data_IF_076039776797
#
_entry.id   IF_076039776797
#
_cell.length_a   1.000
_cell.length_b   1.000
_cell.length_c   1.000
_cell.angle_alpha   90.00
_cell.angle_beta   90.00
_cell.angle_gamma   90.00
#
_symmetry.space_group_name_H-M   'P 1'
#
loop_
_entity.id
_entity.type
_entity.pdbx_description
1 polymer ?
#
# COMPACT_ATOMS: atom_id res chain seq x y z
N UNK A 1 6.09 19.31 -16.53
CA UNK A 1 6.02 18.16 -16.01
C UNK A 1 5.77 16.97 -16.34
N UNK A 2 5.99 15.37 -16.29
CA UNK A 2 4.84 14.75 -16.70
C UNK A 2 4.04 14.74 -15.58
N UNK A 3 2.61 14.21 -16.42
CA UNK A 3 1.63 13.18 -16.37
C UNK A 3 1.75 12.74 -15.54
N UNK A 4 1.05 12.29 -13.75
CA UNK A 4 1.41 10.88 -13.37
C UNK A 4 0.18 9.53 -13.94
N UNK A 5 1.00 8.55 -14.66
CA UNK A 5 0.18 7.69 -15.07
C UNK A 5 -0.66 6.74 -14.03
N UNK A 6 -2.02 6.76 -14.57
CA UNK A 6 -2.89 5.57 -13.71
C UNK A 6 -3.33 4.91 -14.62
N UNK A 7 -2.79 3.77 -13.95
CA UNK A 7 -3.74 2.31 -14.36
C UNK A 7 -5.33 2.14 -13.92
N UNK A 8 -6.60 2.30 -14.29
CA UNK A 8 -7.72 2.18 -13.78
C UNK A 8 -8.55 0.92 -14.23
N UNK A 9 -9.13 0.22 -13.37
CA UNK A 9 -9.29 -0.95 -13.67
C UNK A 9 -11.26 -1.07 -12.67
N UNK A 10 -11.92 -0.84 -13.83
CA UNK A 10 -13.46 -0.48 -13.21
C UNK A 10 -14.19 -1.61 -14.82
N UNK A 11 -15.18 -1.96 -14.26
CA UNK A 11 -16.13 -2.22 -15.27
C UNK A 11 -17.41 -1.69 -15.63
N UNK A 12 -17.95 -1.60 -14.53
CA UNK A 12 -19.02 -0.34 -14.89
C UNK A 12 -18.70 0.65 -15.59
N UNK A 13 -19.05 0.79 -16.74
CA UNK A 13 -18.75 1.79 -17.84
C UNK A 13 -19.42 3.40 -17.43
N UNK A 14 -20.26 3.32 -16.52
CA UNK A 14 -20.71 5.09 -16.36
C UNK A 14 -19.70 5.32 -15.08
N UNK A 15 -19.07 4.65 -14.16
CA UNK A 15 -18.44 5.02 -13.28
C UNK A 15 -16.93 5.18 -13.63
N UNK A 16 -16.50 4.37 -14.39
CA UNK A 16 -15.22 4.79 -15.15
C UNK A 16 -14.87 5.45 -15.99
N UNK A 17 -16.23 6.02 -16.90
CA UNK A 17 -16.13 7.48 -17.74
C UNK A 17 -15.97 8.57 -17.04
N UNK A 18 -16.95 8.72 -15.74
CA UNK A 18 -16.97 9.74 -14.95
C UNK A 18 -15.81 9.90 -13.91
N UNK A 19 -15.03 8.46 -13.59
CA UNK A 19 -13.86 8.53 -12.75
C UNK A 19 -12.50 9.13 -13.67
N UNK A 20 -12.90 8.26 -15.23
CA UNK A 20 -11.32 9.03 -15.94
C UNK A 20 -11.72 10.47 -16.40
N UNK A 21 -12.68 10.47 -16.74
CA UNK A 21 -12.60 12.33 -17.20
C UNK A 21 -12.43 13.31 -16.28
N UNK A 22 -12.79 12.78 -14.84
CA UNK A 22 -12.28 13.83 -13.82
C UNK A 22 -11.02 13.66 -13.51
N UNK A 23 -10.37 12.43 -13.52
CA UNK A 23 -9.10 12.59 -13.31
C UNK A 23 -7.66 13.28 -14.39
N UNK A 24 -8.79 12.78 -15.55
CA UNK A 24 -7.89 13.87 -16.58
C UNK A 24 -7.80 14.95 -16.70
N UNK A 25 -9.29 15.75 -16.42
CA UNK A 25 -9.03 16.93 -16.06
C UNK A 25 -8.56 17.76 -15.02
N UNK A 26 -7.85 16.71 -14.08
CA UNK A 26 -6.97 17.22 -12.92
C UNK A 26 -5.73 16.83 -13.24
N UNK A 27 -5.50 16.41 -14.62
CA UNK A 27 -4.06 16.51 -15.17
C UNK A 27 -3.11 14.77 -15.30
N UNK A 28 -3.66 13.77 -14.75
CA UNK A 28 -4.03 12.72 -15.00
C UNK A 28 -3.33 12.20 -15.89
N UNK A 29 -2.91 11.07 -16.61
CA UNK A 29 -3.23 10.22 -18.17
C UNK A 29 -3.52 8.83 -17.36
N UNK A 30 -4.59 8.98 -17.74
CA UNK A 30 -5.42 7.29 -17.19
C UNK A 30 -5.90 6.34 -18.40
N UNK A 31 -5.07 5.15 -18.10
CA UNK A 31 -5.07 3.70 -19.29
C UNK A 31 -6.54 3.09 -18.18
N UNK A 32 -7.52 3.52 -18.83
CA UNK A 32 -8.80 2.36 -18.12
C UNK A 32 -8.96 1.48 -19.11
N UNK A 33 -8.82 0.17 -17.92
CA UNK A 33 -9.50 -1.28 -18.66
C UNK A 33 -10.85 -1.73 -17.86
N UNK A 34 -11.48 -2.45 -18.74
CA UNK A 34 -13.17 -2.98 -18.34
C UNK A 34 -12.70 -4.50 -17.21
N UNK A 35 -11.83 -5.10 -17.65
CA UNK A 35 -11.44 -6.60 -17.07
C UNK A 35 -10.14 -6.40 -16.87
N UNK A 36 -9.69 -7.38 -15.35
CA UNK A 36 -8.54 -7.30 -14.74
C UNK A 36 -7.31 -8.13 -15.62
N UNK A 37 -7.72 -9.30 -16.39
CA UNK A 37 -6.85 -9.87 -17.48
C UNK A 37 -6.19 -8.43 -18.49
N UNK A 38 -7.15 -7.95 -19.16
CA UNK A 38 -6.79 -6.63 -19.97
C UNK A 38 -5.54 -5.42 -19.27
N UNK A 39 -6.66 -5.26 -18.21
CA UNK A 39 -5.49 -4.59 -17.22
C UNK A 39 -3.96 -4.80 -17.23
N UNK A 40 -4.03 -6.56 -16.72
CA UNK A 40 -2.78 -6.77 -16.43
C UNK A 40 -1.65 -6.46 -17.92
N UNK A 41 -2.45 -7.44 -18.96
CA UNK A 41 -1.39 -6.98 -20.26
C UNK A 41 -1.35 -5.39 -20.22
N UNK A 42 -2.18 -4.48 -19.99
CA UNK A 42 -1.64 -2.86 -20.38
C UNK A 42 -0.29 -2.80 -19.36
N UNK A 43 -0.71 -3.49 -18.19
CA UNK A 43 0.50 -3.17 -17.21
C UNK A 43 2.02 -3.97 -17.35
N UNK A 44 2.06 -4.67 -18.25
CA UNK A 44 3.23 -5.29 -18.86
C UNK A 44 3.95 -4.84 -19.87
N UNK A 45 3.08 -3.68 -20.43
CA UNK A 45 3.36 -3.34 -21.58
C UNK A 45 3.65 -1.92 -21.67
N UNK A 46 3.01 -1.08 -20.12
CA UNK A 46 3.38 0.12 -20.07
C UNK A 46 3.44 0.17 -18.50
N UNK A 47 4.42 1.83 -18.96
CA UNK A 47 4.78 2.28 -17.32
C UNK A 47 3.76 3.08 -16.63
N UNK A 48 3.40 3.08 -15.28
CA UNK A 48 2.52 3.35 -14.63
C UNK A 48 3.20 3.77 -13.10
N UNK A 49 2.16 4.79 -12.36
CA UNK A 49 2.81 5.43 -11.38
C UNK A 49 1.95 4.84 -10.05
N UNK A 50 0.82 4.47 -10.19
CA UNK A 50 -0.63 3.78 -9.36
C UNK A 50 -1.04 2.96 -10.25
N UNK A 51 -1.83 2.12 -9.63
CA UNK A 51 -3.13 1.20 -9.86
C UNK A 51 -4.00 1.26 -9.00
N UNK A 52 -5.18 1.63 -9.44
CA UNK A 52 -6.81 2.30 -8.91
C UNK A 52 -7.45 0.85 -9.95
N UNK A 53 -7.79 -0.02 -8.66
CA UNK A 53 -8.46 -1.56 -9.12
C UNK A 53 -9.92 -1.54 -8.27
N UNK A 54 -10.91 -1.60 -9.21
CA UNK A 54 -11.79 -2.41 -8.76
C UNK A 54 -11.91 -3.59 -8.07
N UNK A 55 -12.25 -4.72 -6.77
CA UNK A 55 -12.17 -5.32 -6.51
C UNK A 55 -13.28 -6.71 -7.46
N UNK A 56 -14.62 -6.06 -7.74
CA UNK A 56 -15.26 -6.79 -8.18
C UNK A 56 -15.34 -6.78 -10.08
N UNK A 57 -14.74 -7.50 -10.62
CA UNK A 57 -14.41 -7.53 -12.48
C UNK A 57 -14.50 -8.71 -12.90
N UNK A 58 -15.29 -8.79 -13.81
CA UNK A 58 -15.21 -10.13 -14.54
C UNK A 58 -13.78 -10.67 -15.11
N UNK A 59 -13.64 -11.86 -15.84
CA UNK A 59 -12.47 -13.01 -16.09
C UNK A 59 -11.29 -12.97 -14.72
N UNK A 60 -10.75 -11.81 -14.36
CA UNK A 60 -10.09 -11.80 -13.36
C UNK A 60 -10.31 -10.20 -11.95
N UNK A 61 -10.61 -10.88 -10.74
CA UNK A 61 -11.14 -9.77 -10.14
C UNK A 61 -9.76 -9.06 -9.55
N UNK A 62 -10.07 -8.24 -9.17
CA UNK A 62 -9.15 -6.88 -8.83
C UNK A 62 -8.05 -7.47 -7.51
N UNK A 63 -8.37 -8.54 -6.61
CA UNK A 63 -7.53 -9.57 -5.84
C UNK A 63 -6.22 -10.05 -6.57
N UNK A 64 -6.80 -11.01 -7.63
CA UNK A 64 -5.76 -11.91 -8.58
C UNK A 64 -5.04 -10.83 -9.11
N UNK A 65 -5.86 -9.66 -9.93
CA UNK A 65 -4.59 -8.70 -10.36
C UNK A 65 -3.60 -8.22 -9.96
N UNK A 66 -4.30 -7.76 -8.36
CA UNK A 66 -2.87 -7.24 -7.68
C UNK A 66 -1.98 -8.14 -7.19
N UNK A 67 -2.45 -9.33 -6.78
CA UNK A 67 -1.06 -10.47 -6.68
C UNK A 67 -0.59 -10.82 -7.74
N UNK A 68 -1.17 -10.88 -9.34
CA UNK A 68 0.13 -10.79 -10.55
C UNK A 68 0.83 -9.52 -10.17
N UNK A 69 0.48 -8.13 -10.35
CA UNK A 69 1.02 -7.23 -10.49
C UNK A 69 1.98 -7.21 -9.30
N UNK A 70 2.23 -7.59 -8.03
CA UNK A 70 3.10 -7.94 -6.83
C UNK A 70 3.96 -8.68 -7.46
N UNK A 71 3.84 -9.74 -8.36
CA UNK A 71 5.07 -10.28 -8.41
C UNK A 71 5.76 -10.14 -9.39
N UNK A 72 5.55 -8.78 -9.89
CA UNK A 72 6.60 -8.65 -11.11
C UNK A 72 7.17 -6.99 -10.50
N UNK A 73 6.10 -6.13 -9.83
CA UNK A 73 6.68 -5.31 -9.36
C UNK A 73 5.56 -4.71 -7.43
N UNK A 74 6.85 -4.93 -6.64
CA UNK A 74 6.04 -4.65 -5.31
C UNK A 74 6.53 -3.39 -5.01
N UNK A 75 6.71 -2.22 -5.86
CA UNK A 75 6.55 -0.45 -5.38
C UNK A 75 5.37 -0.09 -5.68
N UNK A 76 4.89 -0.28 -7.12
CA UNK A 76 3.66 0.13 -7.32
C UNK A 76 2.71 0.82 -6.34
N UNK A 77 1.75 1.44 -6.00
CA UNK A 77 0.73 1.38 -5.22
C UNK A 77 -0.48 1.27 -5.81
N UNK A 78 -1.35 0.60 -5.06
CA UNK A 78 -2.37 -0.20 -5.48
C UNK A 78 -3.59 0.24 -4.83
N UNK A 79 -4.38 0.92 -4.71
CA UNK A 79 -5.87 1.48 -4.16
C UNK A 79 -6.59 0.53 -4.78
N UNK A 80 -7.57 -0.22 -4.08
CA UNK A 80 -8.46 -0.51 -3.76
C UNK A 80 -9.87 0.31 -4.32
N UNK A 81 -10.80 0.02 -5.14
CA UNK A 81 -12.19 0.28 -5.02
C UNK A 81 -13.15 -0.81 -4.42
N UNK A 82 -14.46 -0.27 -3.27
CA UNK A 82 -14.69 -1.91 -2.71
C UNK A 82 -16.09 -0.98 -2.67
N UNK A 83 -17.28 -1.84 -3.09
CA UNK A 83 -18.56 -2.15 -2.58
C UNK A 83 -18.16 -2.14 -0.79
N UNK A 84 -19.13 -1.66 -0.14
CA UNK A 84 -19.43 -1.13 1.38
C UNK A 84 -19.69 -3.16 2.15
N UNK A 85 -19.73 -3.75 1.62
CA UNK A 85 -20.66 -5.15 2.09
C UNK A 85 -19.62 -5.84 2.81
N UNK A 86 -18.33 -5.99 2.29
CA UNK A 86 -17.44 -7.35 2.75
C UNK A 86 -16.18 -6.87 3.83
N UNK A 87 -16.19 -6.92 4.87
CA UNK A 87 -15.22 -6.54 5.58
C UNK A 87 -13.97 -7.95 5.82
N UNK A 88 -14.28 -9.17 5.65
CA UNK A 88 -13.42 -9.93 4.88
C UNK A 88 -12.59 -9.45 3.31
N UNK A 89 -13.19 -8.70 2.73
CA UNK A 89 -12.38 -8.72 1.65
C UNK A 89 -11.72 -7.85 1.87
N UNK A 90 -11.82 -6.37 2.71
CA UNK A 90 -10.74 -5.73 3.07
C UNK A 90 -9.49 -6.36 3.76
N UNK A 91 -9.66 -7.21 4.29
CA UNK A 91 -8.91 -7.81 4.86
C UNK A 91 -7.67 -8.53 4.09
N UNK A 92 -8.17 -9.66 2.94
CA UNK A 92 -7.75 -10.26 1.80
C UNK A 92 -6.99 -9.34 0.89
N UNK A 93 -7.83 -7.74 0.54
CA UNK A 93 -6.66 -7.28 -0.27
C UNK A 93 -5.47 -6.58 0.43
N UNK A 94 -6.13 -6.08 1.30
CA UNK A 94 -4.82 -5.50 2.08
C UNK A 94 -3.63 -6.59 2.45
N UNK A 95 -3.91 -7.97 2.64
CA UNK A 95 -2.93 -9.45 2.52
C UNK A 95 -2.62 -9.26 1.60
N UNK A 96 -2.73 -9.07 0.50
CA UNK A 96 -2.21 -9.61 -0.88
C UNK A 96 -1.51 -8.16 -1.54
N UNK A 97 -0.99 -6.89 -0.85
CA UNK A 97 -0.51 -5.85 -0.76
C UNK A 97 -0.89 -4.69 -1.30
N UNK A 98 -1.89 -4.28 -0.80
CA UNK A 98 -2.94 -3.01 -1.28
C UNK A 98 -2.38 -1.88 -0.43
N UNK A 99 -2.10 -0.39 -1.00
CA UNK A 99 -1.56 0.38 -0.15
C UNK A 99 -2.66 1.02 0.36
N UNK A 100 -4.20 0.94 0.00
CA UNK A 100 -5.18 1.84 0.10
C UNK A 100 -6.51 1.24 -0.31
N UNK A 101 -7.65 1.49 0.23
CA UNK A 101 -8.51 1.48 0.03
C UNK A 101 -9.64 2.44 -0.29
N UNK A 102 -10.29 2.35 -0.92
CA UNK A 102 -11.79 3.78 -0.94
C UNK A 102 -12.96 2.84 -1.25
N UNK A 103 -13.94 3.16 -0.46
CA UNK A 103 -15.43 2.33 -0.49
C UNK A 103 -16.13 3.22 -1.87
N UNK A 104 -17.25 2.71 -2.32
CA UNK A 104 -17.96 3.33 -3.14
C UNK A 104 -19.45 2.77 -2.22
N UNK A 105 -20.28 4.06 -2.63
CA UNK A 105 -19.69 5.16 -3.29
C UNK A 105 -18.26 6.39 -2.83
N UNK A 106 -17.11 6.78 -3.59
CA UNK A 106 -16.31 7.78 -3.14
C UNK A 106 -16.28 9.09 -3.73
N UNK A 107 -15.86 9.89 -2.99
CA UNK A 107 -15.44 11.02 -3.41
C UNK A 107 -14.20 11.39 -4.46
N UNK A 108 -14.66 12.12 -5.47
CA UNK A 108 -13.32 11.99 -6.46
C UNK A 108 -12.37 12.91 -5.93
N UNK A 109 -12.36 13.99 -5.08
CA UNK A 109 -11.52 14.84 -4.30
C UNK A 109 -10.56 13.83 -3.76
N UNK A 110 -11.27 12.90 -2.94
CA UNK A 110 -10.74 11.68 -2.14
C UNK A 110 -9.70 11.10 -2.81
N UNK A 111 -9.96 10.73 -3.99
CA UNK A 111 -8.91 10.05 -4.93
C UNK A 111 -8.14 10.32 -5.43
N UNK A 112 -8.15 11.62 -5.83
CA UNK A 112 -7.32 12.40 -6.37
C UNK A 112 -6.23 12.77 -5.27
N UNK A 113 -6.66 12.64 -3.76
CA UNK A 113 -5.49 13.69 -2.93
C UNK A 113 -5.11 12.18 -2.90
N UNK A 114 -5.54 10.79 -2.20
CA UNK A 114 -4.67 10.12 -2.02
C UNK A 114 -3.47 9.72 -3.51
N UNK A 115 -4.48 9.72 -4.83
CA UNK A 115 -3.06 9.25 -6.23
C UNK A 115 -2.14 10.55 -5.81
N UNK A 116 -2.23 12.16 -5.54
CA UNK A 116 -1.45 12.61 -5.18
C UNK A 116 -0.15 12.50 -4.02
N UNK A 117 -0.74 11.52 -3.01
CA UNK A 117 -0.31 11.50 -1.76
C UNK A 117 0.59 9.98 -2.01
N UNK A 118 0.00 9.04 -2.10
CA UNK A 118 0.81 7.94 -2.63
C UNK A 118 2.02 8.32 -3.67
N UNK A 119 1.65 8.59 -5.42
CA UNK A 119 2.83 9.21 -6.21
C UNK A 119 3.55 10.28 -5.53
N UNK A 120 3.47 11.13 -5.04
CA UNK A 120 4.45 12.15 -4.31
C UNK A 120 5.40 11.25 -3.34
N UNK A 121 5.10 10.05 -2.56
CA UNK A 121 5.90 9.34 -1.55
C UNK A 121 6.78 8.76 -2.60
N UNK A 122 6.40 8.37 -3.40
CA UNK A 122 7.03 7.49 -4.37
C UNK A 122 8.36 8.02 -5.20
N UNK A 123 7.86 9.02 -5.18
CA UNK A 123 9.35 9.88 -6.15
C UNK A 123 9.17 10.95 -4.72
N UNK A 124 9.24 11.26 -3.97
CA UNK A 124 9.93 11.90 -2.69
C UNK A 124 10.42 10.70 -1.86
N UNK A 125 11.18 10.07 -2.29
CA UNK A 125 12.60 9.41 -1.38
C UNK A 125 13.28 10.30 -0.71
N UNK A 126 12.69 10.76 0.24
CA UNK A 126 14.23 11.45 0.90
C UNK A 126 15.05 10.18 0.80
N UNK A 127 16.76 10.94 0.24
CA UNK A 127 17.61 10.38 0.63
C UNK A 127 17.65 9.95 2.03
N UNK A 128 16.97 8.67 1.90
CA UNK A 128 17.09 7.46 2.94
C UNK A 128 19.24 7.40 2.93
N UNK A 129 19.30 8.00 3.55
CA UNK A 129 21.45 7.57 3.52
C UNK A 129 20.95 6.37 3.62
N UNK A 130 22.26 5.75 2.90
CA UNK A 130 22.32 4.01 3.12
C UNK A 130 22.50 3.13 4.31
N UNK A 131 21.34 3.76 5.56
CA UNK A 131 21.22 3.05 6.28
C UNK A 131 20.71 1.80 6.40
N UNK A 132 21.80 0.55 6.56
CA UNK A 132 20.84 -0.78 6.44
C UNK A 132 20.58 -1.17 8.19
N UNK A 133 19.74 -1.05 8.80
CA UNK A 133 19.13 -1.46 9.53
C UNK A 133 19.35 -2.91 10.21
N UNK A 134 20.17 -3.08 11.12
CA UNK A 134 19.95 -4.68 11.80
C UNK A 134 19.32 -4.49 13.00
N UNK A 135 18.15 -5.86 12.65
CA UNK A 135 16.74 -6.21 13.64
C UNK A 135 17.17 -7.63 13.79
N UNK A 136 17.75 -7.94 15.05
CA UNK A 136 18.49 -9.01 15.13
C UNK A 136 18.95 -9.65 14.37
N UNK A 137 18.52 -11.01 13.55
CA UNK A 137 19.44 -11.51 12.31
C UNK A 137 19.11 -10.75 10.72
N UNK A 138 18.31 -10.29 11.25
CA UNK A 138 17.50 -9.67 9.51
C UNK A 138 18.73 -8.45 9.44
N UNK A 139 18.71 -7.94 8.30
CA UNK A 139 19.40 -6.59 7.50
C UNK A 139 18.12 -6.13 6.72
N UNK A 140 17.71 -4.84 6.86
CA UNK A 140 16.52 -4.57 6.65
C UNK A 140 17.38 -2.84 5.71
N UNK A 141 16.84 -2.88 4.94
CA UNK A 141 17.64 -1.79 3.59
C UNK A 141 15.91 -1.09 3.27
N UNK A 142 15.80 0.05 3.54
CA UNK A 142 14.48 0.83 3.70
C UNK A 142 14.69 1.31 2.39
N UNK A 143 15.79 1.91 1.68
CA UNK A 143 16.02 2.37 0.09
C UNK A 143 15.91 1.29 -1.01
N UNK A 144 15.84 0.10 -0.56
CA UNK A 144 15.11 -0.84 -1.76
C UNK A 144 14.41 -2.10 -1.23
N UNK A 145 13.30 -1.40 -0.21
CA UNK A 145 12.35 -2.21 -0.15
C UNK A 145 12.49 -3.54 0.50
N UNK A 146 13.43 -4.14 1.14
CA UNK A 146 13.80 -5.49 1.13
C UNK A 146 14.67 -5.44 2.76
N UNK A 147 13.89 -7.16 3.58
CA UNK A 147 14.72 -7.18 4.28
C UNK A 147 15.07 -8.44 4.26
N UNK A 148 16.42 -8.98 4.69
CA UNK A 148 17.14 -10.37 4.58
C UNK A 148 17.84 -10.72 5.68
N UNK A 149 17.98 -12.02 5.70
CA UNK A 149 19.11 -12.88 6.51
C UNK A 149 19.81 -13.67 5.62
N UNK A 150 20.67 -14.60 6.14
CA UNK A 150 21.45 -15.74 5.50
C UNK A 150 20.65 -16.81 5.18
N UNK A 151 19.44 -16.91 5.27
CA UNK A 151 18.06 -17.64 4.59
C UNK A 151 17.23 -17.42 3.53
N UNK A 152 16.93 -16.34 3.63
CA UNK A 152 15.46 -15.95 2.85
C UNK A 152 15.73 -14.29 2.57
N UNK A 153 15.63 -13.53 1.44
CA UNK A 153 15.09 -12.62 1.30
C UNK A 153 14.03 -11.96 0.47
N UNK A 154 12.91 -11.03 1.74
CA UNK A 154 12.15 -10.88 1.63
C UNK A 154 11.58 -9.52 0.82
N UNK A 155 10.65 -9.54 -0.25
CA UNK A 155 11.00 -7.68 -0.66
C UNK A 155 9.49 -7.32 0.63
N UNK A 156 9.82 -6.07 0.69
CA UNK A 156 8.52 -5.59 1.21
C UNK A 156 8.00 -4.51 0.24
N UNK A 157 6.52 -4.29 0.48
CA UNK A 157 5.67 -3.00 -0.46
C UNK A 157 6.36 -1.61 0.70
N UNK A 158 5.84 -0.68 -0.23
CA UNK A 158 6.65 1.05 -0.11
C UNK A 158 6.23 0.87 1.59
N UNK A 159 4.60 0.35 2.00
CA UNK A 159 4.17 0.78 3.24
C UNK A 159 4.91 -0.28 4.06
N UNK A 160 4.62 -1.54 3.99
CA UNK A 160 5.43 -2.35 5.04
C UNK A 160 6.58 -1.87 5.50
N UNK A 161 7.50 -1.17 4.39
CA UNK A 161 9.37 -0.67 4.54
C UNK A 161 9.15 0.89 5.44
N UNK A 162 8.38 1.82 5.21
CA UNK A 162 8.03 2.79 5.55
C UNK A 162 7.34 2.78 6.87
N UNK A 163 6.83 1.55 7.59
CA UNK A 163 5.92 1.56 8.75
C UNK A 163 7.02 0.50 9.57
N UNK A 164 7.70 -0.03 8.96
CA UNK A 164 9.26 -0.94 9.75
C UNK A 164 10.21 0.38 10.22
N UNK A 165 10.35 1.27 9.23
CA UNK A 165 11.48 2.29 9.62
C UNK A 165 10.94 3.47 10.31
N UNK A 166 9.62 3.34 10.13
CA UNK A 166 8.96 4.33 11.56
C UNK A 166 9.13 3.47 13.14
N UNK A 167 8.75 2.14 12.75
CA UNK A 167 9.40 1.72 14.17
C UNK A 167 10.31 1.54 14.71
N UNK A 168 11.62 1.92 13.84
CA UNK A 168 12.91 1.56 13.99
C UNK A 168 12.99 2.90 14.74
N UNK A 169 12.54 4.61 14.05
CA UNK A 169 13.12 5.67 14.23
C UNK A 169 12.37 5.76 15.91
N UNK A 170 11.57 5.18 15.99
CA UNK A 170 10.61 5.20 17.54
C UNK A 170 10.96 4.13 18.62
N UNK A 171 11.97 3.04 17.98
CA UNK A 171 12.60 1.87 18.96
C UNK A 171 12.14 1.86 20.70
N UNK A 172 11.69 1.25 20.87
CA UNK A 172 11.18 1.18 22.55
C UNK A 172 10.46 1.68 23.02
N UNK A 173 9.97 3.11 22.33
CA UNK A 173 8.84 3.77 23.21
C UNK A 173 7.59 3.27 22.66
N UNK A 174 6.11 4.22 22.98
CA UNK A 174 4.81 3.39 22.95
C UNK A 174 4.11 4.73 21.88
N UNK A 175 3.88 4.32 20.91
CA UNK A 175 3.79 5.34 19.61
C UNK A 175 2.16 5.42 19.30
N UNK A 176 0.98 6.34 19.78
CA UNK A 176 -0.05 6.49 19.17
C UNK A 176 -0.68 6.20 17.73
N UNK A 177 -1.33 5.34 17.86
CA UNK A 177 -2.40 4.80 16.65
C UNK A 177 -2.06 6.16 15.43
N UNK A 178 -3.07 7.14 15.81
CA UNK A 178 -2.93 8.43 14.93
C UNK A 178 -1.39 8.97 14.59
N UNK A 179 -0.43 8.96 15.23
CA UNK A 179 1.14 9.48 15.05
C UNK A 179 1.83 8.32 14.09
N UNK A 180 1.09 7.11 13.63
CA UNK A 180 1.35 6.09 12.83
C UNK A 180 0.71 6.37 11.76
N UNK A 181 -0.28 6.20 11.76
CA UNK A 181 -1.05 7.25 10.49
C UNK A 181 -0.85 8.29 9.87
N UNK A 182 -0.35 9.38 10.84
CA UNK A 182 -0.33 10.62 10.35
C UNK A 182 1.30 10.57 9.67
N UNK A 183 2.00 9.63 9.57
CA UNK A 183 3.68 9.62 9.48
C UNK A 183 3.41 8.44 8.03
N UNK A 184 3.00 7.64 7.96
CA UNK A 184 3.05 6.62 7.00
C UNK A 184 1.73 6.66 5.71
N UNK A 185 1.00 6.94 6.83
CA UNK A 185 -0.31 7.47 5.36
C UNK A 185 -0.51 8.64 5.04
N UNK A 186 0.09 9.39 5.65
CA UNK A 186 -0.09 11.03 5.55
C UNK A 186 -1.72 11.89 6.12
N UNK A 187 -2.94 11.07 7.17
CA UNK A 187 -3.64 11.27 7.47
C UNK A 187 -4.05 10.52 8.81
N UNK A 188 -4.66 10.13 9.56
CA UNK A 188 -5.51 9.88 10.96
C UNK A 188 -6.97 9.53 10.62
N UNK A 189 -7.07 9.38 9.43
CA UNK A 189 -8.91 8.93 9.16
C UNK A 189 -8.90 7.65 9.46
N UNK A 190 -10.43 7.57 10.03
CA UNK A 190 -10.82 5.93 10.67
C UNK A 190 -10.97 4.83 9.85
N UNK A 191 -10.82 4.97 8.77
CA UNK A 191 -10.64 4.04 7.70
C UNK A 191 -9.22 3.45 7.84
N UNK A 192 -8.26 4.13 7.87
CA UNK A 192 -6.78 3.81 7.73
C UNK A 192 -6.14 3.48 8.78
N UNK A 193 -7.01 3.28 10.03
CA UNK A 193 -6.86 2.64 11.41
C UNK A 193 -6.94 1.02 11.09
N UNK A 194 -7.59 0.55 10.33
CA UNK A 194 -7.96 -0.95 9.75
C UNK A 194 -6.63 -1.35 9.09
N UNK A 195 -6.04 -0.46 8.19
CA UNK A 195 -5.21 -0.84 7.13
C UNK A 195 -4.29 -0.97 7.88
N UNK A 196 -3.61 0.01 8.98
CA UNK A 196 -2.70 -0.12 9.97
C UNK A 196 -2.97 -1.48 10.73
N UNK A 197 -3.69 -2.17 11.35
CA UNK A 197 -3.58 -3.36 12.42
C UNK A 197 -3.07 -4.15 11.06
N UNK A 198 -3.67 -4.91 9.61
CA UNK A 198 -3.08 -5.58 8.90
C UNK A 198 -1.77 -5.63 8.34
N UNK A 199 -1.08 -4.01 8.57
CA UNK A 199 0.33 -4.51 8.11
C UNK A 199 1.26 -4.46 9.01
N UNK A 200 1.01 -4.24 10.70
CA UNK A 200 1.54 -4.74 11.78
C UNK A 200 1.30 -6.29 11.31
N UNK A 201 0.42 -6.46 11.41
CA UNK A 201 0.19 -8.59 11.17
C UNK A 201 1.35 -9.00 10.55
N UNK A 202 1.39 -8.37 8.72
CA UNK A 202 2.37 -8.21 8.15
C UNK A 202 3.97 -8.55 9.02
N UNK A 203 4.21 -7.45 9.31
CA UNK A 203 5.17 -7.34 9.95
C UNK A 203 5.99 -8.42 10.77
N UNK A 204 4.18 -8.74 11.42
CA UNK A 204 4.97 -9.50 12.81
C UNK A 204 5.17 -10.88 12.36
N UNK A 205 4.32 -11.68 11.24
CA UNK A 205 4.75 -12.16 10.56
C UNK A 205 6.30 -12.67 9.77
N UNK A 206 6.72 -11.28 9.13
CA UNK A 206 7.97 -10.97 8.71
C UNK A 206 9.20 -11.78 9.68
N UNK A 207 8.93 -10.72 10.82
CA UNK A 207 9.82 -10.93 12.03
C UNK A 207 9.52 -12.08 12.85
N UNK A 208 8.63 -12.91 12.68
CA UNK A 208 8.56 -13.98 13.42
C UNK A 208 9.65 -15.19 14.06
N UNK A 209 10.46 -15.03 13.13
CA UNK A 209 11.43 -15.86 13.69
C UNK A 209 12.45 -15.11 14.29
N UNK A 210 12.84 -13.86 14.88
CA UNK A 210 12.87 -13.21 16.27
C UNK A 210 12.11 -12.88 17.04
N UNK A 211 12.61 -13.60 17.92
CA UNK A 211 12.11 -13.64 19.50
C UNK A 211 11.98 -12.54 20.33
N UNK A 212 13.30 -11.78 20.02
CA UNK A 212 13.89 -10.66 20.94
C UNK A 212 13.19 -9.46 19.92
N UNK A 213 12.20 -9.70 19.16
CA UNK A 213 11.28 -8.77 18.58
C UNK A 213 9.94 -8.88 18.70
N UNK A 214 9.50 -7.67 19.06
CA UNK A 214 8.22 -7.88 19.31
C UNK A 214 6.69 -6.02 19.02
N UNK A 215 6.19 -6.58 18.66
CA UNK A 215 5.26 -5.26 18.09
C UNK A 215 3.68 -5.40 19.12
N UNK A 216 3.84 -4.93 20.02
CA UNK A 216 2.73 -4.76 21.39
C UNK A 216 1.79 -3.84 20.92
N UNK A 217 0.61 -4.39 21.04
CA UNK A 217 -0.96 -3.44 20.73
C UNK A 217 -1.00 -2.91 22.38
N UNK A 218 -0.67 -1.48 22.93
CA UNK A 218 -1.14 -1.08 24.18
C UNK A 218 -2.93 -1.02 23.55
N UNK A 219 -3.96 -1.20 24.26
CA UNK A 219 -5.38 -1.40 24.13
C UNK A 219 -5.61 -0.02 24.37
N UNK A 220 -6.70 1.03 23.08
CA UNK A 220 -6.51 2.30 23.76
C UNK A 220 -5.60 3.46 23.58
N UNK A 221 -4.59 3.02 23.00
CA UNK A 221 -2.97 3.42 23.63
C UNK A 221 -2.40 3.87 22.10
N UNK A 222 -1.84 2.66 21.79
CA UNK A 222 -1.18 2.15 20.29
C UNK A 222 -0.23 1.30 20.07
N UNK A 223 0.51 1.35 19.72
CA UNK A 223 1.73 0.51 19.53
C UNK A 223 3.12 0.33 20.32
N UNK A 224 4.15 -0.47 20.78
CA UNK A 224 5.67 0.07 21.09
C UNK A 224 5.91 -1.71 19.85
N UNK A 225 6.75 -1.00 19.31
CA UNK A 225 7.95 -1.94 19.02
C UNK A 225 9.12 -2.05 19.75
N UNK A 226 9.61 -3.50 20.48
CA UNK A 226 10.64 -3.80 21.19
C UNK A 226 11.73 -4.47 20.47
N UNK A 227 12.82 -4.03 20.86
CA UNK A 227 14.22 -4.96 20.19
C UNK A 227 15.30 -4.87 21.00
N UNK A 228 15.61 -5.90 21.79
CA UNK A 228 16.79 -6.03 23.09
C UNK A 228 17.91 -6.44 22.10
#
# INVERSE_FOLDING_TARGET
MTKIKVLYAEDNETLAFLTKDNLEQNGFEVTHCFDGQTCFEHFNKLAFDICILDIMMPKMDGFELAAKIRKTNTHIPIIFLSAKTLKEDKLSGLRLGADDYLIKPFSIEELILKIKIFVKRSFSNPVLENNIYFIGNYQFDPANYVIFNHQEKILLTQRESELLNFFLENKNKVVKREAILKSVWGNDDYFMGRSLDVFISRLRKILKSEEAIKIENLHGIGFKFSMD
#
